data_IF_527129411758
#
_entry.id   IF_527129411758
#
_cell.length_a   1.000
_cell.length_b   1.000
_cell.length_c   1.000
_cell.angle_alpha   90.00
_cell.angle_beta   90.00
_cell.angle_gamma   90.00
#
_symmetry.space_group_name_H-M   'P 1'
#
loop_
_entity.id
_entity.type
_entity.pdbx_description
1 polymer ?
#
# COMPACT_ATOMS: atom_id res chain seq x y z
N UNK A 1 56.53 -10.03 7.49
CA UNK A 1 55.29 -9.93 8.03
C UNK A 1 54.08 -10.38 7.23
N UNK A 2 53.57 -9.20 6.77
CA UNK A 2 52.40 -9.77 6.17
C UNK A 2 51.99 -10.84 4.95
N UNK A 3 53.29 -11.26 4.38
CA UNK A 3 53.31 -12.58 3.51
C UNK A 3 53.34 -13.76 4.49
N UNK A 4 53.95 -13.49 5.11
CA UNK A 4 54.32 -14.65 6.22
C UNK A 4 53.39 -14.82 6.87
N UNK A 5 52.10 -14.22 7.40
CA UNK A 5 50.53 -14.15 8.18
C UNK A 5 49.98 -15.05 6.72
N UNK A 6 49.73 -14.39 5.44
CA UNK A 6 48.89 -15.03 4.46
C UNK A 6 49.58 -16.66 4.51
N UNK A 7 50.88 -17.04 3.88
CA UNK A 7 51.33 -18.12 3.99
C UNK A 7 50.68 -19.12 4.75
N UNK A 8 50.85 -18.71 6.12
CA UNK A 8 50.28 -19.29 7.20
C UNK A 8 48.50 -19.88 7.49
N UNK A 9 48.03 -18.64 6.46
CA UNK A 9 46.30 -19.08 6.71
C UNK A 9 46.43 -19.79 5.59
N UNK A 10 46.86 -19.77 4.70
CA UNK A 10 47.21 -20.90 3.68
C UNK A 10 47.18 -22.25 4.34
N UNK A 11 48.30 -22.47 4.67
CA UNK A 11 49.11 -23.55 5.62
C UNK A 11 47.73 -24.21 6.71
N UNK A 12 47.35 -23.38 7.45
CA UNK A 12 45.84 -23.63 8.41
C UNK A 12 45.03 -24.13 7.32
N UNK A 13 45.18 -23.68 6.19
CA UNK A 13 43.64 -24.05 5.52
C UNK A 13 43.57 -25.64 4.84
N UNK A 14 45.00 -25.71 4.52
CA UNK A 14 45.66 -26.91 4.15
C UNK A 14 45.53 -28.03 5.02
N UNK A 15 45.96 -28.01 6.12
CA UNK A 15 45.50 -28.70 7.11
C UNK A 15 44.13 -29.00 7.59
N UNK A 16 43.49 -28.44 7.87
CA UNK A 16 41.84 -28.83 8.07
C UNK A 16 41.48 -29.14 6.67
N UNK A 17 41.91 -29.02 5.43
CA UNK A 17 41.27 -29.24 4.34
C UNK A 17 41.47 -30.44 4.34
N UNK A 18 42.95 -31.18 4.35
CA UNK A 18 43.37 -32.46 4.41
C UNK A 18 42.95 -33.54 5.55
N UNK A 19 43.04 -33.04 6.46
CA UNK A 19 42.47 -33.72 8.23
C UNK A 19 40.89 -34.67 7.83
N UNK A 20 40.11 -34.57 7.06
CA UNK A 20 39.03 -34.88 6.91
C UNK A 20 38.00 -35.70 8.26
N UNK A 21 38.53 -36.54 8.80
CA UNK A 21 37.55 -36.78 9.91
C UNK A 21 38.25 -36.50 11.44
N UNK A 22 39.72 -36.56 11.02
CA UNK A 22 40.28 -35.71 12.44
C UNK A 22 40.33 -34.39 12.46
N UNK A 23 39.71 -33.78 11.41
CA UNK A 23 39.67 -32.28 11.68
C UNK A 23 39.16 -31.57 12.40
N UNK A 24 38.22 -32.26 13.67
CA UNK A 24 38.37 -31.46 15.19
C UNK A 24 39.43 -31.00 16.14
N UNK A 25 40.08 -32.28 15.78
CA UNK A 25 41.95 -31.91 16.39
C UNK A 25 42.26 -31.01 15.89
N UNK A 26 42.45 -30.33 15.28
CA UNK A 26 42.78 -28.99 14.51
C UNK A 26 42.17 -27.88 15.03
N UNK A 27 41.48 -27.51 16.45
CA UNK A 27 40.78 -26.43 16.88
C UNK A 27 41.76 -25.42 16.37
N UNK A 28 42.91 -25.31 16.58
CA UNK A 28 43.68 -24.47 16.86
C UNK A 28 44.08 -23.39 15.79
N UNK A 29 43.86 -24.28 14.44
CA UNK A 29 44.76 -23.60 13.09
C UNK A 29 43.08 -22.57 12.61
N UNK A 30 41.82 -23.52 13.18
CA UNK A 30 41.14 -22.67 13.11
C UNK A 30 40.54 -22.02 13.82
N UNK A 31 41.25 -21.68 15.17
CA UNK A 31 41.25 -20.09 16.17
C UNK A 31 42.10 -19.22 15.34
N UNK A 32 43.03 -19.79 14.63
CA UNK A 32 44.27 -18.65 14.47
C UNK A 32 43.64 -17.93 12.93
N UNK A 33 42.33 -18.86 12.22
CA UNK A 33 42.07 -18.30 10.96
C UNK A 33 40.70 -17.60 11.43
N UNK A 34 40.32 -17.56 12.71
CA UNK A 34 38.84 -16.54 13.08
C UNK A 34 39.99 -15.30 13.43
N UNK A 35 41.18 -15.40 13.94
CA UNK A 35 42.26 -14.03 14.41
C UNK A 35 42.28 -13.51 13.49
N UNK A 36 42.46 -13.76 12.39
CA UNK A 36 42.97 -13.47 11.07
C UNK A 36 42.17 -11.85 10.48
N UNK A 37 40.84 -12.16 11.15
CA UNK A 37 39.82 -11.07 10.77
C UNK A 37 40.64 -9.17 11.14
N UNK A 38 41.27 -9.50 12.05
CA UNK A 38 41.51 -8.22 12.64
C UNK A 38 43.44 -8.32 11.89
N UNK A 39 43.46 -9.50 10.50
CA UNK A 39 44.71 -8.34 10.00
C UNK A 39 44.66 -7.56 8.95
N UNK A 40 45.49 -7.99 8.09
CA UNK A 40 45.28 -7.02 6.51
C UNK A 40 44.26 -7.45 5.81
N UNK A 41 43.96 -6.49 4.91
CA UNK A 41 42.55 -6.81 4.02
C UNK A 41 42.86 -8.31 3.42
N UNK A 42 43.95 -8.06 2.94
CA UNK A 42 44.31 -9.74 2.36
C UNK A 42 43.91 -10.75 2.71
N UNK A 43 44.63 -10.94 4.83
CA UNK A 43 44.06 -11.80 5.75
C UNK A 43 42.52 -11.83 5.86
N UNK A 44 42.10 -10.40 5.48
CA UNK A 44 40.82 -11.12 6.26
C UNK A 44 39.81 -11.13 5.12
N UNK A 45 39.76 -11.14 3.36
CA UNK A 45 39.44 -11.50 2.55
C UNK A 45 39.42 -12.92 2.40
N UNK A 46 40.67 -13.77 2.84
CA UNK A 46 40.99 -15.13 3.54
C UNK A 46 39.86 -15.53 4.69
N UNK A 47 39.93 -15.51 5.05
CA UNK A 47 39.29 -15.20 6.53
C UNK A 47 37.82 -15.51 6.56
N UNK A 48 37.24 -14.59 5.20
CA UNK A 48 35.64 -14.79 5.56
C UNK A 48 35.40 -16.60 4.72
N UNK A 49 36.06 -16.54 3.82
CA UNK A 49 36.37 -17.75 3.22
C UNK A 49 36.53 -18.90 3.91
N UNK A 50 36.85 -18.99 4.61
CA UNK A 50 38.12 -19.91 5.32
C UNK A 50 37.16 -19.95 6.85
N UNK A 51 36.58 -19.40 7.58
CA UNK A 51 35.62 -19.31 8.43
C UNK A 51 34.52 -20.20 7.94
N UNK A 52 33.76 -19.55 6.79
CA UNK A 52 32.47 -20.22 6.68
C UNK A 52 32.66 -21.52 5.81
N UNK A 53 33.51 -21.83 5.40
CA UNK A 53 34.43 -22.97 4.70
C UNK A 53 33.87 -24.14 6.21
N UNK A 54 35.05 -23.73 6.64
CA UNK A 54 35.33 -24.95 8.07
C UNK A 54 33.96 -24.84 9.22
N UNK A 55 32.83 -23.60 9.54
CA UNK A 55 32.32 -23.63 10.25
C UNK A 55 31.60 -24.92 10.98
N UNK A 56 30.99 -25.47 10.32
CA UNK A 56 30.07 -26.91 10.64
C UNK A 56 31.31 -27.97 11.51
N UNK A 57 32.87 -27.63 11.21
CA UNK A 57 33.34 -28.58 11.42
C UNK A 57 33.93 -28.36 13.02
N UNK A 58 33.67 -27.70 13.71
CA UNK A 58 34.12 -27.08 15.30
C UNK A 58 32.62 -26.24 15.87
N UNK A 59 31.86 -26.66 16.03
CA UNK A 59 30.41 -26.60 16.61
C UNK A 59 30.86 -25.65 18.70
N UNK A 60 31.87 -25.89 18.82
CA UNK A 60 32.54 -25.46 20.49
C UNK A 60 32.52 -23.91 19.93
N UNK A 61 32.79 -23.88 18.74
CA UNK A 61 33.65 -21.92 18.15
C UNK A 61 32.78 -21.69 17.28
N UNK A 62 31.51 -21.94 17.46
CA UNK A 62 30.32 -21.32 16.31
C UNK A 62 30.27 -20.06 16.77
N UNK A 63 29.59 -19.39 17.88
CA UNK A 63 29.43 -18.32 18.60
C UNK A 63 30.53 -16.94 18.17
N UNK A 64 32.04 -17.55 18.43
CA UNK A 64 33.31 -17.24 18.17
C UNK A 64 32.86 -16.86 16.44
N UNK A 65 33.28 -17.65 15.55
CA UNK A 65 33.00 -17.92 14.66
C UNK A 65 32.25 -16.82 13.80
N UNK A 66 31.21 -16.83 14.56
CA UNK A 66 30.14 -15.92 14.10
C UNK A 66 30.16 -14.36 14.24
N UNK A 67 30.67 -14.62 15.09
CA UNK A 67 31.31 -12.92 15.72
C UNK A 67 32.42 -12.48 14.77
N UNK A 68 33.25 -13.18 14.80
CA UNK A 68 34.05 -12.81 14.17
C UNK A 68 34.21 -12.45 12.31
N UNK A 69 32.55 -13.31 11.26
CA UNK A 69 32.34 -13.17 10.60
C UNK A 69 31.43 -11.65 10.40
N UNK A 70 30.93 -11.92 11.68
CA UNK A 70 30.05 -10.09 11.72
C UNK A 70 31.01 -9.19 11.52
N UNK A 71 32.30 -9.12 12.13
CA UNK A 71 33.55 -7.77 12.50
C UNK A 71 34.05 -7.99 10.93
N UNK A 72 33.73 -9.06 10.28
CA UNK A 72 34.14 -8.72 8.64
C UNK A 72 33.15 -7.92 7.73
N UNK A 73 31.81 -8.05 8.21
CA UNK A 73 30.54 -7.32 7.65
C UNK A 73 30.41 -5.80 7.98
N UNK A 74 31.11 -5.50 8.99
CA UNK A 74 31.55 -4.17 9.33
C UNK A 74 32.46 -3.64 8.83
N UNK A 75 32.98 -4.05 8.22
CA UNK A 75 35.15 -3.53 7.67
C UNK A 75 35.04 -2.42 7.01
N UNK A 76 35.96 -1.44 7.00
CA UNK A 76 35.90 -0.30 6.27
C UNK A 76 36.10 -0.12 4.64
N UNK A 77 36.14 -1.32 4.08
CA UNK A 77 36.68 -1.96 2.78
C UNK A 77 35.43 -2.96 2.48
N UNK A 78 34.48 -1.90 1.58
CA UNK A 78 33.39 -2.86 1.16
C UNK A 78 33.56 -3.81 0.08
N UNK A 79 34.97 -4.02 -0.46
CA UNK A 79 34.98 -5.58 -0.97
C UNK A 79 35.38 -6.49 0.28
N UNK A 80 35.97 -5.89 1.35
CA UNK A 80 35.48 -7.08 2.35
C UNK A 80 34.11 -7.40 2.81
N UNK A 81 33.31 -6.24 2.42
CA UNK A 81 32.12 -6.57 3.87
C UNK A 81 31.39 -7.24 2.74
N UNK A 82 31.47 -7.17 1.03
CA UNK A 82 30.67 -8.00 0.39
C UNK A 82 31.14 -9.40 0.44
N UNK A 83 32.25 -9.57 0.38
CA UNK A 83 32.86 -11.04 0.76
C UNK A 83 32.14 -11.48 1.62
N UNK A 84 31.95 -10.66 2.85
CA UNK A 84 31.65 -12.05 4.02
C UNK A 84 30.16 -11.75 3.86
N UNK A 85 29.59 -10.69 3.49
CA UNK A 85 28.05 -11.11 3.32
C UNK A 85 27.36 -12.36 2.48
N UNK A 86 28.34 -11.95 0.96
CA UNK A 86 28.36 -13.39 0.16
C UNK A 86 28.24 -14.73 0.74
N UNK A 87 29.27 -14.97 1.96
CA UNK A 87 29.71 -16.45 2.94
C UNK A 87 28.82 -16.08 3.96
N UNK A 88 27.91 -15.55 4.34
CA UNK A 88 27.32 -15.47 6.07
C UNK A 88 26.00 -16.74 5.22
N UNK A 89 25.76 -16.66 3.99
CA UNK A 89 24.45 -18.07 3.88
C UNK A 89 25.50 -19.69 4.53
N UNK A 90 26.74 -19.89 4.03
CA UNK A 90 27.14 -20.88 4.03
C UNK A 90 27.04 -21.07 5.87
N UNK A 91 27.25 -20.41 6.30
CA UNK A 91 26.99 -20.61 8.54
C UNK A 91 25.64 -21.15 8.11
N UNK A 92 24.76 -20.97 7.85
CA UNK A 92 23.43 -21.42 7.82
C UNK A 92 23.02 -22.55 7.23
N UNK A 93 23.71 -23.32 6.55
CA UNK A 93 23.72 -24.50 5.40
C UNK A 93 22.68 -25.86 6.09
N UNK A 94 23.95 -26.10 6.91
CA UNK A 94 23.84 -27.36 7.83
C UNK A 94 23.50 -27.40 8.68
N UNK A 95 23.23 -26.32 9.77
CA UNK A 95 22.63 -25.95 11.03
C UNK A 95 21.63 -24.44 10.89
N UNK A 96 20.12 -24.74 11.02
CA UNK A 96 19.26 -23.98 11.18
C UNK A 96 19.23 -23.17 12.36
N UNK A 97 19.79 -23.07 13.51
CA UNK A 97 19.89 -22.58 14.86
C UNK A 97 20.43 -21.09 14.45
N UNK A 98 21.32 -20.66 13.63
CA UNK A 98 21.93 -19.10 13.07
C UNK A 98 20.90 -18.23 12.15
N UNK A 99 19.82 -18.95 11.53
CA UNK A 99 19.45 -18.59 10.42
C UNK A 99 18.65 -17.49 10.91
N UNK A 100 18.21 -17.42 11.93
CA UNK A 100 17.54 -16.12 12.82
C UNK A 100 18.74 -15.26 12.67
N UNK A 101 19.48 -15.26 13.41
CA UNK A 101 20.48 -14.51 13.59
C UNK A 101 21.54 -13.75 12.38
N UNK A 102 21.42 -14.87 11.73
CA UNK A 102 22.26 -14.22 10.35
C UNK A 102 21.24 -13.46 9.26
N UNK A 103 20.09 -13.73 9.46
CA UNK A 103 19.05 -13.46 8.69
C UNK A 103 18.39 -11.58 9.74
N UNK A 104 18.58 -11.55 10.78
CA UNK A 104 18.69 -10.32 11.42
C UNK A 104 19.52 -9.30 10.75
N UNK A 105 21.51 -9.59 10.94
CA UNK A 105 22.22 -8.36 10.40
C UNK A 105 21.85 -8.39 9.29
N UNK A 106 21.27 -9.50 8.30
CA UNK A 106 21.93 -9.05 6.59
C UNK A 106 20.78 -8.39 6.58
N UNK A 107 19.20 -8.34 7.25
CA UNK A 107 18.29 -7.27 7.11
C UNK A 107 18.63 -5.55 7.53
N UNK A 108 19.52 -5.80 8.38
CA UNK A 108 20.14 -4.46 8.77
C UNK A 108 21.31 -4.15 7.86
N UNK A 109 21.67 -5.38 6.76
CA UNK A 109 23.19 -4.51 6.18
C UNK A 109 21.76 -4.39 5.11
N UNK A 110 21.16 -3.82 4.81
CA UNK A 110 20.33 -3.35 3.70
C UNK A 110 20.15 -2.09 3.73
N UNK A 111 20.67 -1.69 5.04
CA UNK A 111 20.42 0.24 5.32
C UNK A 111 21.96 0.80 4.06
N UNK A 112 22.79 -0.39 4.02
CA UNK A 112 24.01 0.32 2.95
C UNK A 112 23.74 1.33 1.91
N UNK A 113 24.18 2.23 1.70
CA UNK A 113 24.19 3.26 0.52
C UNK A 113 24.84 2.91 -0.65
N UNK A 114 25.90 1.43 -0.69
CA UNK A 114 26.33 1.06 -1.92
C UNK A 114 24.98 0.13 -2.44
N UNK A 115 24.94 0.59 -3.75
CA UNK A 115 24.07 -0.59 -4.80
C UNK A 115 24.40 -2.12 -4.58
N UNK A 116 26.06 -2.01 -4.84
CA UNK A 116 26.31 -3.35 -5.20
C UNK A 116 26.58 -4.33 -4.34
N UNK A 117 26.78 -3.51 -2.79
CA UNK A 117 26.60 -4.14 -1.11
C UNK A 117 25.08 -4.64 -0.86
N UNK A 118 24.13 -3.71 -1.21
CA UNK A 118 22.72 -3.99 -1.16
C UNK A 118 22.30 -5.45 -2.47
N UNK A 119 22.60 -5.51 -3.24
CA UNK A 119 22.69 -6.30 -4.04
C UNK A 119 23.52 -7.98 -3.58
N UNK A 120 24.25 -8.04 -3.29
CA UNK A 120 25.09 -9.00 -2.63
C UNK A 120 24.29 -9.54 -1.23
N UNK A 121 23.47 -8.26 -0.24
CA UNK A 121 22.55 -8.45 0.86
C UNK A 121 21.62 -9.43 0.44
N UNK A 122 21.05 -8.65 -0.54
CA UNK A 122 19.76 -9.18 -1.31
C UNK A 122 19.97 -10.75 -1.63
N UNK A 123 20.80 -10.99 -2.72
CA UNK A 123 21.08 -12.51 -2.94
C UNK A 123 21.27 -13.03 -1.76
N UNK A 124 22.05 -12.71 -0.67
CA UNK A 124 22.09 -13.95 0.70
C UNK A 124 20.97 -13.95 1.49
N UNK A 125 20.41 -12.79 1.45
CA UNK A 125 18.57 -13.32 2.20
C UNK A 125 17.98 -14.15 0.92
N UNK A 126 18.21 -13.59 0.04
CA UNK A 126 16.99 -14.78 -1.12
C UNK A 126 17.69 -16.51 -0.57
N UNK A 127 18.86 -16.54 -0.24
CA UNK A 127 19.94 -17.69 -0.22
C UNK A 127 18.92 -18.97 1.00
N UNK A 128 18.92 -17.64 2.28
CA UNK A 128 18.71 -18.13 3.33
C UNK A 128 17.34 -17.87 3.73
N UNK A 129 16.26 -17.21 2.64
CA UNK A 129 15.03 -17.94 2.71
C UNK A 129 14.49 -18.70 1.98
N UNK A 130 15.28 -19.23 1.25
CA UNK A 130 15.37 -20.62 0.17
C UNK A 130 15.52 -21.76 1.35
N UNK A 131 16.45 -21.73 1.97
CA UNK A 131 17.17 -22.87 3.45
C UNK A 131 15.76 -22.61 4.34
N UNK A 132 15.51 -22.06 4.80
CA UNK A 132 15.18 -21.95 5.80
C UNK A 132 14.21 -20.73 5.77
N UNK A 133 12.80 -20.29 5.15
CA UNK A 133 11.97 -19.64 5.51
C UNK A 133 11.35 -19.14 6.85
N UNK A 134 11.43 -20.04 7.66
CA UNK A 134 10.53 -19.28 8.86
C UNK A 134 11.84 -19.03 9.99
N UNK A 135 13.37 -19.38 9.72
CA UNK A 135 14.07 -19.36 10.57
C UNK A 135 14.18 -17.60 9.89
N UNK A 136 14.48 -17.43 8.49
CA UNK A 136 15.03 -16.45 7.85
C UNK A 136 13.99 -14.87 8.16
N UNK A 137 12.44 -15.40 7.93
CA UNK A 137 11.31 -14.08 8.00
C UNK A 137 11.32 -13.60 9.58
N UNK A 138 11.82 -15.04 10.74
CA UNK A 138 11.91 -14.52 12.27
C UNK A 138 13.03 -13.51 12.42
N UNK A 139 13.87 -13.49 11.54
CA UNK A 139 15.14 -12.75 11.93
C UNK A 139 14.90 -11.40 11.13
N UNK A 140 14.21 -11.72 10.14
CA UNK A 140 13.49 -9.90 9.47
C UNK A 140 12.54 -9.53 10.11
N UNK A 141 11.47 -10.28 11.02
CA UNK A 141 10.40 -9.71 11.50
C UNK A 141 10.99 -8.81 12.79
N UNK A 142 12.30 -9.29 13.33
CA UNK A 142 13.05 -9.21 14.84
C UNK A 142 13.40 -7.79 14.17
N UNK A 143 14.06 -7.33 13.36
CA UNK A 143 14.35 -6.15 12.54
C UNK A 143 13.24 -5.23 12.37
N UNK A 144 12.07 -5.46 11.83
CA UNK A 144 11.28 -4.41 11.51
C UNK A 144 10.68 -3.86 12.79
N UNK A 145 10.45 -4.97 14.10
CA UNK A 145 9.70 -4.70 15.12
C UNK A 145 11.05 -3.97 16.51
N UNK A 146 12.29 -4.30 16.10
CA UNK A 146 13.32 -3.75 17.21
C UNK A 146 13.29 -2.08 16.82
N UNK A 147 13.16 -1.34 15.74
CA UNK A 147 12.68 -0.12 15.05
C UNK A 147 11.51 0.37 16.40
N UNK A 148 10.71 -0.16 16.46
CA UNK A 148 9.88 0.32 17.68
C UNK A 148 9.68 0.45 18.88
N UNK A 149 10.47 -0.04 19.39
CA UNK A 149 11.39 -0.30 20.93
C UNK A 149 12.31 0.43 21.37
N UNK A 150 13.12 0.93 20.25
CA UNK A 150 14.59 1.31 20.10
C UNK A 150 14.16 2.96 20.63
N UNK A 151 15.12 3.84 21.64
CA UNK A 151 15.34 5.56 21.38
C UNK A 151 16.06 5.63 20.12
N UNK A 152 16.57 5.21 19.35
CA UNK A 152 17.20 5.27 18.04
C UNK A 152 16.39 4.42 17.12
N UNK A 153 15.07 4.88 16.65
CA UNK A 153 14.89 4.02 15.02
C UNK A 153 15.27 4.26 14.28
N UNK A 154 15.37 2.88 13.32
CA UNK A 154 16.21 3.18 12.64
C UNK A 154 15.24 2.85 11.21
N UNK A 155 14.48 3.60 10.69
CA UNK A 155 13.17 4.02 9.66
C UNK A 155 13.98 3.16 8.68
N UNK A 156 14.56 3.68 8.63
CA UNK A 156 15.85 3.19 6.46
C UNK A 156 15.84 1.78 6.33
N UNK A 157 15.94 0.95 7.79
CA UNK A 157 16.19 -0.35 7.91
C UNK A 157 14.67 -0.92 7.42
N UNK A 158 13.77 -0.86 8.71
CA UNK A 158 12.43 -0.91 8.44
C UNK A 158 11.52 -0.99 7.35
N UNK A 159 12.04 0.35 6.72
CA UNK A 159 11.22 0.55 5.49
C UNK A 159 11.81 -0.48 4.49
N UNK A 160 12.79 -0.51 4.37
CA UNK A 160 13.88 -1.30 3.13
C UNK A 160 13.61 -2.70 3.74
N UNK A 161 13.51 -3.52 4.93
CA UNK A 161 12.54 -4.61 5.58
C UNK A 161 11.43 -5.35 5.05
N UNK A 162 10.35 -3.96 4.64
CA UNK A 162 9.13 -4.06 4.70
C UNK A 162 9.09 -4.33 2.88
N UNK A 163 9.79 -3.26 2.14
CA UNK A 163 10.11 -3.32 0.66
C UNK A 163 10.69 -4.74 0.50
N UNK A 164 11.40 -5.12 0.61
CA UNK A 164 11.78 -6.27 0.49
C UNK A 164 11.28 -7.74 0.79
N UNK A 165 10.20 -7.59 1.77
CA UNK A 165 9.18 -8.68 1.74
C UNK A 165 8.17 -8.58 0.95
N UNK A 166 7.50 -7.36 0.89
CA UNK A 166 6.12 -7.34 -0.29
C UNK A 166 6.86 -7.69 -1.45
N UNK A 167 7.83 -7.30 -1.93
CA UNK A 167 8.69 -7.47 -3.50
C UNK A 167 9.23 -9.44 -3.47
N UNK A 168 10.05 -9.71 -2.13
CA UNK A 168 10.44 -11.02 -2.81
C UNK A 168 9.81 -11.94 -2.15
N UNK A 169 8.98 -12.06 -1.48
CA UNK A 169 8.11 -13.05 -0.47
C UNK A 169 7.47 -13.50 -2.17
N UNK A 170 6.96 -12.66 -2.91
CA UNK A 170 6.17 -13.17 -4.18
C UNK A 170 6.75 -13.72 -5.09
N UNK A 171 8.07 -13.05 -5.32
CA UNK A 171 9.07 -13.37 -6.60
C UNK A 171 9.42 -15.13 -6.25
N UNK A 172 9.41 -15.41 -4.91
CA UNK A 172 10.10 -16.79 -4.41
C UNK A 172 8.65 -17.97 -4.49
N UNK A 173 7.42 -17.30 -4.26
CA UNK A 173 6.51 -18.28 -4.44
C UNK A 173 5.82 -19.14 -3.37
N UNK A 174 5.40 -19.73 -3.79
CA UNK A 174 4.54 -20.79 -2.57
C UNK A 174 5.59 -22.38 -2.78
N UNK A 175 6.28 -22.40 -3.63
CA UNK A 175 7.53 -23.69 -3.33
C UNK A 175 8.53 -23.23 -2.20
N UNK A 176 8.56 -21.95 -1.75
CA UNK A 176 9.54 -21.77 -0.86
C UNK A 176 8.97 -21.50 0.21
N UNK A 177 7.77 -20.68 0.21
CA UNK A 177 6.86 -20.17 0.93
C UNK A 177 5.97 -21.13 1.35
N UNK A 178 6.42 -22.07 2.32
CA UNK A 178 5.31 -22.80 2.84
C UNK A 178 4.48 -22.47 3.69
N UNK A 179 3.49 -23.00 4.19
CA UNK A 179 2.28 -22.75 5.12
C UNK A 179 2.91 -21.90 6.62
N UNK A 180 3.75 -22.94 7.11
CA UNK A 180 4.71 -22.01 8.47
C UNK A 180 5.19 -20.64 8.03
N UNK A 181 5.91 -20.24 7.18
CA UNK A 181 5.96 -19.10 6.38
C UNK A 181 4.98 -18.25 6.37
N UNK A 182 4.30 -18.45 5.44
CA UNK A 182 3.04 -17.68 5.49
C UNK A 182 2.20 -17.70 6.57
N UNK A 183 2.23 -18.43 7.63
CA UNK A 183 1.40 -18.27 8.54
C UNK A 183 2.16 -17.18 9.61
N UNK A 184 3.40 -17.42 9.91
CA UNK A 184 4.50 -16.36 10.40
C UNK A 184 3.75 -14.88 9.42
N UNK A 185 4.16 -14.92 8.29
CA UNK A 185 3.82 -13.62 7.72
C UNK A 185 2.91 -12.66 8.04
N UNK A 186 1.88 -13.94 7.82
CA UNK A 186 0.26 -13.05 8.55
C UNK A 186 0.37 -12.74 9.77
N UNK A 187 0.79 -13.57 10.64
CA UNK A 187 1.08 -12.89 11.73
C UNK A 187 1.75 -11.66 12.32
N UNK A 188 3.24 -11.89 11.93
CA UNK A 188 3.96 -10.35 12.02
C UNK A 188 3.48 -9.28 11.20
N UNK A 189 2.48 -9.27 9.93
CA UNK A 189 2.01 -8.45 9.41
C UNK A 189 0.82 -7.61 9.99
N UNK A 190 0.13 -8.17 10.80
CA UNK A 190 -1.20 -7.82 11.72
C UNK A 190 -0.18 -6.86 12.66
N UNK A 191 0.54 -7.45 13.20
CA UNK A 191 1.48 -6.62 14.21
C UNK A 191 1.94 -5.24 13.96
N UNK A 192 2.48 -6.00 12.61
CA UNK A 192 2.76 -4.19 12.18
C UNK A 192 1.81 -3.30 11.86
N UNK A 193 0.58 -3.38 11.32
CA UNK A 193 -0.40 -2.68 11.57
C UNK A 193 -1.25 -2.07 12.56
N UNK A 194 -0.77 -2.47 13.37
CA UNK A 194 -0.68 -1.80 14.77
C UNK A 194 -0.09 -0.36 14.95
N UNK A 195 1.22 -0.13 14.08
CA UNK A 195 1.74 1.14 14.20
C UNK A 195 2.63 1.30 12.75
N UNK A 196 1.71 1.62 11.79
CA UNK A 196 1.98 1.08 9.95
C UNK A 196 1.90 2.84 10.00
N UNK A 197 2.62 3.00 9.25
CA UNK A 197 2.37 4.65 8.44
C UNK A 197 2.46 4.22 7.02
N UNK A 198 1.52 5.33 6.20
CA UNK A 198 0.90 5.36 5.11
C UNK A 198 1.87 4.65 4.31
N UNK A 199 3.24 4.84 3.75
CA UNK A 199 3.86 4.34 3.10
C UNK A 199 3.89 2.72 2.69
N UNK A 200 4.03 2.33 4.43
CA UNK A 200 4.37 0.76 4.31
C UNK A 200 3.01 0.14 4.45
N UNK A 201 1.57 1.20 4.79
CA UNK A 201 0.48 -0.14 4.72
C UNK A 201 0.21 -0.57 3.15
N UNK A 202 0.41 -0.09 1.81
CA UNK A 202 0.06 -0.68 0.74
C UNK A 202 1.30 -1.89 0.83
N UNK A 203 2.37 -1.81 1.24
CA UNK A 203 3.23 -3.11 1.36
C UNK A 203 3.07 -4.48 1.68
N UNK A 204 2.61 -4.01 3.36
CA UNK A 204 2.02 -4.90 3.92
C UNK A 204 0.33 -5.59 3.82
N UNK A 205 -0.41 -4.35 3.01
CA UNK A 205 -1.58 -5.15 2.54
C UNK A 205 -1.41 -6.26 0.99
N UNK A 206 -0.38 -5.51 0.58
CA UNK A 206 0.19 -6.20 -0.69
C UNK A 206 0.54 -7.51 -0.59
N UNK A 207 1.01 -7.95 1.05
CA UNK A 207 1.74 -8.90 0.97
C UNK A 207 0.40 -10.01 1.36
N UNK A 208 -0.15 -9.54 2.82
CA UNK A 208 -1.31 -10.08 2.99
C UNK A 208 -2.54 -10.35 1.88
N UNK A 209 -2.82 -9.49 0.93
CA UNK A 209 -3.56 -9.76 0.22
C UNK A 209 -2.54 -11.09 -1.00
N UNK A 210 -1.24 -11.42 -0.49
CA UNK A 210 -0.98 -12.26 -1.72
C UNK A 210 -0.85 -13.50 -0.75
N UNK A 211 -1.43 -13.67 0.42
CA UNK A 211 -0.92 -14.95 1.44
C UNK A 211 -2.46 -15.27 1.44
N UNK A 212 -2.84 -16.84 1.88
CA UNK A 212 -3.96 -17.44 1.75
C UNK A 212 -4.77 -16.36 2.50
N UNK A 213 -4.86 -15.39 3.40
CA UNK A 213 -5.70 -14.34 3.21
C UNK A 213 -6.49 -14.12 1.69
N UNK A 214 -5.74 -12.97 0.70
CA UNK A 214 -6.60 -12.88 -0.71
C UNK A 214 -6.87 -13.84 -1.26
N UNK A 215 -7.24 -15.01 -0.51
CA UNK A 215 -7.41 -16.29 -1.83
C UNK A 215 -8.84 -16.83 -1.25
N UNK A 216 -9.09 -16.83 0.09
CA UNK A 216 -10.60 -17.34 -0.17
C UNK A 216 -11.22 -16.99 0.63
N UNK A 217 -13.11 -16.93 0.74
CA UNK A 217 -13.97 -15.78 1.20
C UNK A 217 -13.48 -15.67 2.56
N UNK A 218 -13.53 -16.76 3.79
CA UNK A 218 -13.02 -16.45 4.97
C UNK A 218 -11.68 -15.36 5.45
N UNK A 219 -10.51 -15.36 4.55
CA UNK A 219 -9.35 -14.91 4.74
C UNK A 219 -9.70 -13.54 4.24
N UNK A 220 -10.41 -13.19 3.18
CA UNK A 220 -11.00 -11.86 2.86
C UNK A 220 -12.12 -11.60 3.64
N UNK A 221 -12.91 -12.03 3.80
CA UNK A 221 -13.21 -10.60 4.89
C UNK A 221 -12.48 -10.50 6.14
N UNK A 222 -11.55 -11.50 6.62
CA UNK A 222 -10.96 -11.18 7.90
C UNK A 222 -9.63 -9.99 7.11
N UNK A 223 -9.66 -9.81 6.18
CA UNK A 223 -8.71 -8.91 5.80
C UNK A 223 -9.39 -7.46 5.57
N UNK A 224 -11.04 -7.48 5.36
CA UNK A 224 -11.95 -5.89 6.06
C UNK A 224 -11.75 -6.17 7.07
N UNK A 225 -11.96 -6.95 8.00
CA UNK A 225 -11.48 -6.23 9.33
C UNK A 225 -10.38 -5.88 10.12
N UNK A 226 -9.44 -6.16 9.17
CA UNK A 226 -8.09 -5.42 9.92
C UNK A 226 -8.19 -4.39 8.76
N UNK A 227 -8.19 -4.29 7.66
CA UNK A 227 -8.82 -2.56 7.02
C UNK A 227 -9.87 -1.70 7.61
N UNK A 228 -11.07 -2.27 7.99
CA UNK A 228 -11.78 -1.53 8.82
C UNK A 228 -11.45 -1.64 10.30
N UNK A 229 -10.76 -1.79 11.07
CA UNK A 229 -10.15 -1.55 12.01
C UNK A 229 -8.79 -0.37 12.20
N UNK A 230 -8.11 -0.40 11.35
CA UNK A 230 -7.10 0.42 11.02
C UNK A 230 -7.65 2.24 10.08
N UNK A 231 -9.09 1.61 9.74
CA UNK A 231 -9.36 2.82 8.77
C UNK A 231 -10.62 3.41 9.61
N UNK A 232 -10.59 2.91 10.81
CA UNK A 232 -11.76 3.50 11.97
C UNK A 232 -11.54 2.84 12.92
N UNK A 233 -12.33 3.60 14.00
CA UNK A 233 -12.35 3.31 15.29
C UNK A 233 -13.73 3.70 15.53
N UNK A 234 -14.85 3.22 15.86
CA UNK A 234 -16.15 3.90 16.11
C UNK A 234 -16.54 5.41 16.66
N UNK A 235 -15.56 5.20 18.19
CA UNK A 235 -15.63 6.34 18.88
C UNK A 235 -14.30 7.71 18.74
N UNK A 236 -14.04 7.25 17.45
CA UNK A 236 -12.57 7.93 17.42
C UNK A 236 -12.51 8.95 15.81
N UNK A 237 -14.12 9.66 15.72
CA UNK A 237 -14.05 10.46 14.61
C UNK A 237 -13.46 11.72 14.09
N UNK A 238 -12.34 11.78 13.42
CA UNK A 238 -11.98 13.03 12.87
C UNK A 238 -11.99 13.48 11.84
N UNK A 239 -12.75 14.15 11.44
CA UNK A 239 -13.51 14.46 9.93
C UNK A 239 -12.57 15.66 9.71
N UNK A 240 -12.27 16.88 10.93
CA UNK A 240 -11.30 17.62 10.67
C UNK A 240 -9.92 17.17 10.17
N UNK A 241 -9.50 16.16 10.33
CA UNK A 241 -8.30 16.05 10.09
C UNK A 241 -7.51 15.18 8.76
N UNK A 242 -7.24 16.05 7.69
CA UNK A 242 -7.27 15.58 6.91
C UNK A 242 -6.20 14.19 6.28
N UNK A 243 -5.57 14.36 7.47
CA UNK A 243 -4.50 12.26 7.50
C UNK A 243 -5.71 11.48 7.84
N UNK A 244 -6.48 11.84 8.66
CA UNK A 244 -7.52 10.99 9.14
C UNK A 244 -8.42 10.66 8.12
N UNK A 245 -8.62 11.45 6.92
CA UNK A 245 -9.56 11.63 6.22
C UNK A 245 -8.53 10.44 4.56
N UNK A 246 -7.56 10.86 4.34
CA UNK A 246 -6.83 10.21 3.85
C UNK A 246 -6.17 8.63 4.09
N UNK A 247 -6.46 8.45 5.21
CA UNK A 247 -5.90 6.92 5.74
C UNK A 247 -7.64 6.30 5.87
N UNK A 248 -8.55 6.85 5.78
CA UNK A 248 -10.01 6.19 5.32
C UNK A 248 -10.31 6.01 3.78
N UNK A 249 -9.37 6.87 2.95
CA UNK A 249 -9.26 6.38 1.86
C UNK A 249 -8.37 5.68 1.21
N UNK A 250 -7.25 5.69 1.81
CA UNK A 250 -6.07 4.46 1.55
C UNK A 250 -6.45 3.03 2.07
N UNK A 251 -6.81 3.03 3.09
CA UNK A 251 -8.01 1.89 3.58
C UNK A 251 -9.19 1.04 3.12
N UNK A 252 -9.88 2.51 2.27
CA UNK A 252 -11.08 1.92 1.96
C UNK A 252 -10.94 1.47 0.47
N UNK A 253 -9.29 1.85 -0.44
CA UNK A 253 -9.20 1.64 -1.60
C UNK A 253 -9.33 0.10 -1.87
N UNK A 254 -7.60 -0.37 -0.85
CA UNK A 254 -7.34 -1.83 -0.14
C UNK A 254 -8.78 -2.72 0.18
N UNK A 255 -9.44 -2.26 0.69
CA UNK A 255 -11.17 -2.80 0.91
C UNK A 255 -12.05 -2.73 -0.51
N UNK A 256 -11.97 -2.20 -1.34
CA UNK A 256 -12.65 -2.43 -2.53
C UNK A 256 -13.15 -3.79 -3.08
N UNK A 257 -12.02 -4.71 -2.91
CA UNK A 257 -12.13 -5.84 -3.42
C UNK A 257 -13.77 -6.95 -2.73
N UNK A 258 -14.14 -6.36 -1.70
CA UNK A 258 -14.60 -6.64 -0.19
C UNK A 258 -15.76 -6.16 0.50
N UNK A 259 -17.20 -6.94 0.27
CA UNK A 259 -18.30 -6.10 -0.11
C UNK A 259 -18.88 -5.49 1.33
N UNK A 260 -18.12 -5.62 2.47
CA UNK A 260 -18.29 -5.05 3.88
C UNK A 260 -18.18 -3.61 4.40
N UNK A 261 -17.71 -2.87 3.57
CA UNK A 261 -17.07 -1.69 3.85
C UNK A 261 -18.52 -0.49 3.48
N UNK A 262 -19.43 -0.87 2.83
CA UNK A 262 -20.73 0.18 2.56
C UNK A 262 -21.11 -0.07 3.42
N UNK A 263 -21.30 -0.58 4.91
CA UNK A 263 -22.19 -0.12 6.04
C UNK A 263 -21.93 0.83 6.98
N UNK A 264 -19.68 0.58 7.15
CA UNK A 264 -18.65 1.82 7.51
C UNK A 264 -19.54 2.84 6.60
N UNK A 265 -19.23 3.31 5.11
CA UNK A 265 -19.38 4.45 4.79
C UNK A 265 -20.90 4.84 5.09
N UNK A 266 -22.03 4.28 5.23
CA UNK A 266 -23.34 4.75 5.41
C UNK A 266 -23.99 4.93 6.98
N UNK A 267 -22.82 4.55 7.96
CA UNK A 267 -23.36 4.70 9.28
C UNK A 267 -22.11 5.54 9.85
N UNK A 268 -21.07 5.85 9.45
CA UNK A 268 -19.73 6.83 9.86
C UNK A 268 -19.66 7.89 9.00
N UNK A 269 -19.57 7.83 7.71
CA UNK A 269 -18.74 8.84 6.98
C UNK A 269 -19.74 9.97 6.15
N UNK A 270 -20.96 8.89 5.67
CA UNK A 270 -22.17 9.85 4.72
C UNK A 270 -22.77 10.50 5.66
N UNK A 271 -22.82 10.27 7.57
CA UNK A 271 -23.80 10.98 7.94
C UNK A 271 -23.54 11.94 8.31
N UNK A 272 -21.78 12.00 8.23
CA UNK A 272 -21.18 13.34 9.03
C UNK A 272 -20.33 13.97 7.76
N UNK A 273 -20.47 14.20 6.76
CA UNK A 273 -20.69 14.44 5.40
C UNK A 273 -20.19 15.82 5.15
N UNK A 274 -20.91 17.05 6.10
CA UNK A 274 -20.47 18.31 6.23
C UNK A 274 -19.50 18.62 7.22
N UNK A 275 -19.11 17.62 7.76
CA UNK A 275 -17.49 17.84 8.83
C UNK A 275 -16.54 17.57 8.12
N UNK A 276 -16.47 16.76 6.95
CA UNK A 276 -15.60 16.71 6.32
C UNK A 276 -14.66 17.80 5.39
N UNK A 277 -13.49 18.00 6.18
CA UNK A 277 -13.28 19.43 5.11
C UNK A 277 -12.11 19.13 4.21
N UNK A 278 -12.48 20.37 2.91
CA UNK A 278 -11.94 20.18 2.07
C UNK A 278 -10.14 21.18 1.99
N UNK A 279 -8.88 20.32 2.09
CA UNK A 279 -7.61 20.82 2.08
C UNK A 279 -7.51 21.60 1.13
N UNK A 280 -7.17 23.13 1.60
CA UNK A 280 -7.03 24.19 0.88
C UNK A 280 -5.88 24.00 -0.43
N UNK A 281 -6.06 23.84 -1.68
CA UNK A 281 -5.30 23.72 -2.74
C UNK A 281 -5.03 22.03 -2.99
N UNK A 282 -5.46 21.41 -2.56
CA UNK A 282 -5.40 19.74 -2.48
C UNK A 282 -6.65 18.91 -3.76
N UNK A 283 -6.64 17.88 -3.70
CA UNK A 283 -7.35 16.93 -4.55
C UNK A 283 -8.90 17.32 -3.27
N UNK A 284 -10.01 16.89 -4.47
CA UNK A 284 -11.10 16.97 -4.09
C UNK A 284 -11.51 15.33 -3.37
N UNK A 285 -11.09 15.51 -1.95
CA UNK A 285 -11.49 14.22 -0.88
C UNK A 285 -12.94 14.05 -1.05
N UNK A 286 -14.08 14.88 -1.28
CA UNK A 286 -14.97 14.22 -0.86
C UNK A 286 -15.56 13.94 -2.65
N UNK A 287 -15.05 14.25 -3.10
CA UNK A 287 -15.27 13.27 -4.44
C UNK A 287 -14.10 11.93 -4.48
N UNK A 288 -13.37 11.85 -3.60
CA UNK A 288 -12.47 10.61 -3.87
C UNK A 288 -13.12 9.38 -3.04
N UNK A 289 -13.87 9.95 -1.90
CA UNK A 289 -14.82 8.90 -0.72
C UNK A 289 -16.03 8.94 -1.97
N UNK A 290 -16.64 9.72 -2.05
CA UNK A 290 -17.82 9.44 -3.66
C UNK A 290 -17.71 8.04 -4.28
N UNK A 291 -16.17 8.48 -4.72
CA UNK A 291 -16.15 7.43 -6.20
C UNK A 291 -15.34 6.18 -5.38
N UNK A 292 -15.02 5.87 -4.54
CA UNK A 292 -15.05 4.86 -3.28
C UNK A 292 -15.94 3.83 -3.06
N UNK A 293 -17.03 4.76 -2.72
CA UNK A 293 -18.15 4.75 -2.47
C UNK A 293 -18.97 3.71 -3.15
N UNK A 294 -19.02 4.93 -4.58
CA UNK A 294 -19.67 4.22 -5.72
C UNK A 294 -19.32 3.13 -6.16
N UNK A 295 -17.98 2.84 -6.41
CA UNK A 295 -17.40 1.33 -6.90
C UNK A 295 -18.32 0.19 -6.03
N UNK A 296 -18.08 0.76 -4.42
CA UNK A 296 -18.42 -0.41 -3.31
C UNK A 296 -19.74 -0.68 -3.27
N UNK A 297 -20.64 0.50 -3.96
CA UNK A 297 -22.15 0.19 -4.27
C UNK A 297 -22.29 -0.82 -5.04
N UNK A 298 -21.63 -0.95 -6.27
CA UNK A 298 -21.49 -1.88 -7.22
C UNK A 298 -21.48 -3.34 -6.91
N UNK A 299 -20.47 -3.85 -5.91
CA UNK A 299 -20.43 -4.92 -5.72
C UNK A 299 -21.11 -5.56 -4.43
N UNK A 300 -21.98 -4.59 -3.53
CA UNK A 300 -22.94 -4.96 -2.09
C UNK A 300 -23.14 -5.92 -2.14
N UNK A 301 -23.10 -6.99 -1.17
CA UNK A 301 -24.37 -8.03 -0.65
C UNK A 301 -25.65 -7.91 -0.48
N UNK A 302 -26.30 -8.25 0.55
CA UNK A 302 -27.54 -7.98 1.40
C UNK A 302 -27.36 -6.81 2.27
N UNK A 303 -28.04 -5.68 1.98
CA UNK A 303 -27.54 -4.51 3.06
C UNK A 303 -28.67 -4.94 4.07
N UNK A 304 -27.99 -4.66 5.10
CA UNK A 304 -29.05 -4.43 6.51
C UNK A 304 -29.30 -3.34 6.65
N UNK A 305 -30.55 -2.88 6.88
CA UNK A 305 -31.11 -1.63 7.35
C UNK A 305 -31.36 -0.50 5.96
N UNK A 306 -31.40 -1.31 4.90
CA UNK A 306 -31.36 -0.97 3.62
C UNK A 306 -31.99 0.39 3.63
N UNK A 307 -33.31 0.59 3.58
CA UNK A 307 -34.08 1.85 4.13
C UNK A 307 -33.34 3.21 4.03
N UNK A 308 -32.56 3.02 5.86
CA UNK A 308 -31.74 4.12 6.48
C UNK A 308 -30.16 4.40 5.74
N UNK A 309 -29.74 3.09 5.17
CA UNK A 309 -28.70 3.51 4.29
C UNK A 309 -29.06 4.10 2.94
N UNK A 310 -30.04 4.06 2.03
CA UNK A 310 -30.59 4.16 1.26
C UNK A 310 -30.51 6.25 1.44
N UNK A 311 -31.65 6.14 2.09
CA UNK A 311 -32.04 7.74 3.03
C UNK A 311 -30.83 8.31 3.22
N UNK A 312 -29.81 7.96 3.76
CA UNK A 312 -28.58 8.49 4.08
C UNK A 312 -27.84 8.84 2.73
N UNK A 313 -27.79 8.16 1.50
CA UNK A 313 -26.96 8.34 0.33
C UNK A 313 -28.20 9.75 -0.43
N UNK A 314 -29.00 9.49 -0.33
CA UNK A 314 -29.89 10.47 -1.11
C UNK A 314 -30.07 11.62 -0.01
N UNK A 315 -29.43 11.79 1.00
CA UNK A 315 -29.32 13.04 1.45
C UNK A 315 -28.11 13.45 0.90
N UNK A 316 -27.05 13.18 0.98
CA UNK A 316 -26.09 13.58 0.19
C UNK A 316 -26.45 14.14 -1.05
N UNK A 317 -26.70 13.12 -1.94
CA UNK A 317 -27.01 13.21 -3.22
C UNK A 317 -27.82 14.29 -3.71
N UNK A 318 -29.03 14.88 -2.48
CA UNK A 318 -29.58 16.08 -2.56
C UNK A 318 -28.62 17.22 -2.26
N UNK A 319 -27.53 16.82 -1.66
CA UNK A 319 -26.82 18.32 -1.41
C UNK A 319 -25.86 18.71 -2.78
N UNK A 320 -25.63 17.87 -3.59
CA UNK A 320 -25.20 18.12 -5.21
C UNK A 320 -26.15 18.40 -6.41
N UNK A 321 -27.19 18.06 -5.80
CA UNK A 321 -28.21 18.09 -6.91
C UNK A 321 -29.24 19.81 -6.53
N UNK A 322 -29.05 20.70 -7.31
CA UNK A 322 -29.75 21.98 -7.55
C UNK A 322 -31.15 22.22 -7.43
N UNK A 323 -31.28 23.30 -6.35
CA UNK A 323 -32.77 23.18 -6.05
C UNK A 323 -33.32 23.95 -7.71
N UNK A 324 -34.43 22.94 -8.03
CA UNK A 324 -35.24 23.26 -8.90
C UNK A 324 -36.04 24.63 -9.04
N UNK A 325 -36.25 25.69 -9.70
CA UNK A 325 -36.85 27.19 -9.52
C UNK A 325 -37.64 26.43 -9.25
N UNK A 326 -38.42 27.68 -8.35
CA UNK A 326 -40.61 27.28 -8.12
C UNK A 326 -41.05 28.11 -9.50
N UNK A 327 -41.85 27.13 -10.02
CA UNK A 327 -42.94 27.85 -10.82
C UNK A 327 -43.23 29.00 -10.91
N UNK A 328 -42.63 29.93 -11.61
CA UNK A 328 -42.41 30.97 -11.90
C UNK A 328 -41.31 32.11 -12.11
N UNK A 329 -40.22 31.66 -11.60
CA UNK A 329 -38.32 32.23 -11.97
C UNK A 329 -38.41 31.42 -13.36
N UNK A 330 -38.85 32.31 -14.17
CA UNK A 330 -37.90 32.36 -15.62
C UNK A 330 -36.58 32.03 -15.51
N UNK A 331 -35.41 31.09 -15.67
CA UNK A 331 -33.97 30.95 -15.94
C UNK A 331 -33.81 31.88 -16.53
N UNK A 332 -32.98 32.51 -16.58
CA UNK A 332 -31.97 33.27 -17.91
C UNK A 332 -32.16 32.61 -18.87
N UNK A 333 -32.96 32.24 -19.92
CA UNK A 333 -32.83 31.93 -21.50
C UNK A 333 -31.37 32.46 -21.66
N UNK A 334 -30.25 31.69 -21.61
CA UNK A 334 -28.96 32.09 -22.50
C UNK A 334 -29.25 32.75 -23.91
N UNK A 335 -30.58 32.60 -24.67
CA UNK A 335 -30.28 32.58 -26.00
C UNK A 335 -31.86 34.15 -26.30
N UNK A 336 -31.65 34.90 -25.74
CA UNK A 336 -32.26 36.36 -26.38
C UNK A 336 -31.23 37.08 -26.51
N UNK A 337 -30.72 37.04 -27.18
CA UNK A 337 -30.07 38.45 -27.93
C UNK A 337 -30.53 38.36 -29.15
N UNK A 338 -31.44 39.32 -29.87
CA UNK A 338 -31.78 39.71 -31.05
C UNK A 338 -32.74 40.79 -30.76
N UNK A 339 -31.83 42.26 -30.73
CA UNK A 339 -32.73 43.71 -31.39
C UNK A 339 -33.69 43.96 -30.48
N UNK A 340 -33.04 45.16 -29.41
CA UNK A 340 -33.52 46.32 -29.85
C UNK A 340 -35.22 46.85 -28.85
N UNK A 341 -34.94 46.91 -27.54
CA UNK A 341 -35.28 48.47 -27.11
C UNK A 341 -35.13 48.61 -25.48
N UNK A 342 -34.24 49.65 -24.77
CA UNK A 342 -34.08 49.96 -23.73
C UNK A 342 -35.32 50.48 -23.17
N UNK A 343 -35.57 48.86 -21.76
CA UNK A 343 -35.95 49.30 -20.41
C UNK A 343 -35.43 48.59 -19.34
N UNK A 344 -34.81 49.47 -18.39
CA UNK A 344 -34.05 49.10 -17.44
C UNK A 344 -35.24 48.62 -16.05
N UNK A 345 -34.79 46.91 -16.47
CA UNK A 345 -35.21 46.86 -14.92
C UNK A 345 -33.75 46.11 -14.66
N UNK A 346 -33.33 46.19 -13.62
CA UNK A 346 -32.29 45.57 -12.81
C UNK A 346 -32.96 44.80 -12.26
N UNK A 347 -32.89 42.92 -12.82
CA UNK A 347 -33.12 41.64 -12.20
C UNK A 347 -31.70 41.32 -12.32
N UNK A 348 -31.36 40.63 -10.62
CA UNK A 348 -30.23 40.48 -10.50
C UNK A 348 -29.87 39.00 -11.19
N UNK A 349 -29.42 38.76 -12.09
CA UNK A 349 -28.91 37.52 -12.63
C UNK A 349 -28.21 36.93 -11.71
N UNK A 350 -28.63 35.83 -10.85
CA UNK A 350 -27.89 34.82 -10.12
C UNK A 350 -27.38 34.05 -11.24
N UNK A 351 -25.63 34.02 -11.11
CA UNK A 351 -25.25 33.04 -11.86
C UNK A 351 -25.68 31.35 -12.10
N UNK A 352 -25.65 31.16 -12.94
CA UNK A 352 -26.37 29.32 -13.18
C UNK A 352 -25.32 28.76 -11.88
N UNK A 353 -26.46 28.18 -11.54
CA UNK A 353 -25.42 26.70 -10.31
C UNK A 353 -24.16 26.47 -10.59
N UNK A 354 -23.34 26.53 -10.41
CA UNK A 354 -21.89 25.73 -10.87
C UNK A 354 -22.76 23.93 -10.11
N UNK A 355 -22.61 23.28 -11.09
CA UNK A 355 -22.59 21.93 -10.68
C UNK A 355 -21.69 21.01 -10.63
N UNK A 356 -21.60 20.45 -9.64
CA UNK A 356 -20.52 19.42 -9.38
C UNK A 356 -20.90 18.00 -10.37
N UNK A 357 -20.52 18.39 -11.34
CA UNK A 357 -21.22 17.11 -12.11
C UNK A 357 -20.52 15.83 -11.90
N UNK A 358 -19.48 15.75 -11.42
CA UNK A 358 -18.57 14.08 -10.50
C UNK A 358 -19.36 13.57 -9.76
N UNK A 359 -19.26 14.99 -8.19
CA UNK A 359 -20.14 14.32 -7.08
C UNK A 359 -21.87 13.79 -7.40
N UNK A 360 -22.14 14.05 -8.52
CA UNK A 360 -23.24 13.86 -8.65
C UNK A 360 -23.54 12.34 -9.64
N UNK A 361 -22.62 12.44 -10.14
CA UNK A 361 -22.43 10.87 -10.77
C UNK A 361 -22.41 9.66 -9.79
N UNK A 362 -21.36 9.73 -9.22
CA UNK A 362 -20.86 8.93 -7.96
C UNK A 362 -21.40 8.69 -7.27
N UNK A 363 -22.86 9.96 -6.87
CA UNK A 363 -23.50 9.82 -5.20
C UNK A 363 -24.97 8.94 -5.99
N UNK A 364 -25.63 9.42 -7.42
CA UNK A 364 -26.05 8.84 -8.37
C UNK A 364 -25.92 7.21 -8.42
N UNK A 365 -24.93 6.88 -9.25
CA UNK A 365 -24.85 5.40 -9.39
C UNK A 365 -24.76 4.89 -8.14
N UNK A 366 -23.99 5.37 -6.70
CA UNK A 366 -24.31 4.55 -5.70
C UNK A 366 -25.89 4.51 -5.28
N UNK A 367 -27.20 5.47 -5.08
CA UNK A 367 -28.38 5.38 -4.92
C UNK A 367 -28.93 4.16 -5.47
N UNK A 368 -28.44 4.80 -6.95
CA UNK A 368 -29.03 3.64 -7.81
C UNK A 368 -28.73 2.10 -7.62
N UNK A 369 -27.53 2.23 -7.31
CA UNK A 369 -26.87 0.47 -7.00
C UNK A 369 -27.72 0.01 -5.81
N UNK A 370 -27.57 1.08 -4.84
CA UNK A 370 -28.77 0.54 -3.42
C UNK A 370 -30.19 -0.05 -4.13
N UNK A 371 -30.70 0.62 -4.41
CA UNK A 371 -32.28 1.04 -4.18
C UNK A 371 -32.75 -0.36 -5.50
N UNK A 372 -31.59 -0.59 -6.54
CA UNK A 372 -31.68 -2.27 -7.13
C UNK A 372 -31.59 -3.31 -6.10
N UNK A 373 -31.26 -3.04 -5.19
CA UNK A 373 -31.13 -4.30 -3.93
C UNK A 373 -32.65 -4.34 -3.36
N UNK A 374 -32.65 -3.11 -3.17
CA UNK A 374 -34.39 -2.79 -2.45
C UNK A 374 -34.85 -1.69 -3.18
N UNK A 375 -35.72 -1.76 -4.09
CA UNK A 375 -36.46 -1.68 -5.07
C UNK A 375 -37.98 -0.64 -4.17
N UNK A 376 -38.67 -0.86 -3.09
CA UNK A 376 -39.26 -0.29 -2.64
C UNK A 376 -38.86 0.78 -1.49
N UNK A 377 -37.72 1.08 -1.71
CA UNK A 377 -37.30 1.94 -0.66
C UNK A 377 -36.94 3.28 -0.70
N UNK A 378 -37.30 3.40 -2.01
CA UNK A 378 -37.33 5.22 -2.56
C UNK A 378 -39.02 5.60 -2.29
N UNK A 379 -39.70 3.93 -3.14
CA UNK A 379 -41.18 4.12 -2.80
C UNK A 379 -41.55 4.23 -1.71
N UNK A 380 -40.85 4.08 -0.39
CA UNK A 380 -41.73 4.41 0.69
C UNK A 380 -42.06 5.70 1.39
N UNK A 381 -41.16 6.47 0.42
CA UNK A 381 -41.78 8.20 1.11
C UNK A 381 -41.49 8.46 -0.49
N UNK A 382 -43.20 9.13 -0.54
CA UNK A 382 -43.50 9.60 -2.05
C UNK A 382 -42.89 10.88 -2.04
N UNK A 383 -43.35 11.65 -0.47
CA UNK A 383 -42.11 13.12 -0.94
C UNK A 383 -40.59 13.21 -1.51
N UNK A 384 -40.17 12.62 -0.70
CA UNK A 384 -38.61 11.77 -1.27
C UNK A 384 -38.48 12.23 -3.01
N UNK A 385 -39.22 10.68 -2.87
CA UNK A 385 -39.60 10.29 -4.43
C UNK A 385 -39.72 11.54 -5.53
N UNK A 386 -40.70 12.47 -5.28
CA UNK A 386 -40.94 13.57 -6.13
C UNK A 386 -40.43 15.19 -5.92
N UNK A 387 -39.35 14.89 -4.69
CA UNK A 387 -38.58 16.25 -4.71
C UNK A 387 -37.17 15.56 -5.16
N UNK A 388 -36.48 14.34 -5.31
CA UNK A 388 -35.39 14.09 -6.21
C UNK A 388 -36.14 13.60 -7.97
N UNK A 389 -37.11 13.44 -8.25
CA UNK A 389 -37.36 13.48 -9.36
C UNK A 389 -37.29 15.25 -10.20
N UNK A 390 -37.96 16.21 -9.24
CA UNK A 390 -37.96 17.59 -9.89
C UNK A 390 -36.32 18.01 -9.96
N UNK A 391 -35.77 17.56 -8.58
CA UNK A 391 -34.06 17.72 -9.09
C UNK A 391 -33.54 17.49 -10.09
N UNK A 392 -33.44 15.97 -10.56
CA UNK A 392 -32.99 15.68 -11.55
C UNK A 392 -33.24 15.84 -12.99
N UNK A 393 -34.57 16.27 -13.11
CA UNK A 393 -35.12 17.26 -14.39
C UNK A 393 -34.49 18.13 -14.59
N UNK A 394 -34.69 19.13 -13.31
CA UNK A 394 -33.87 20.25 -13.20
C UNK A 394 -32.01 20.13 -13.89
N UNK A 395 -31.36 19.37 -13.49
CA UNK A 395 -30.11 18.99 -13.41
C UNK A 395 -29.84 18.58 -14.65
N UNK A 396 -31.13 17.59 -15.75
CA UNK A 396 -30.83 17.36 -16.85
C UNK A 396 -31.04 18.45 -17.73
N UNK A 397 -31.69 19.11 -17.69
CA UNK A 397 -31.61 20.60 -18.21
C UNK A 397 -30.06 21.22 -18.33
N UNK A 398 -29.87 21.31 -17.15
CA UNK A 398 -28.57 22.77 -16.88
C UNK A 398 -27.31 20.71 -17.66
N UNK A 399 -27.44 19.75 -17.61
CA UNK A 399 -26.77 18.78 -18.12
C UNK A 399 -26.55 18.85 -20.31
N UNK A 400 -28.16 19.13 -20.20
CA UNK A 400 -27.86 19.65 -21.90
C UNK A 400 -27.07 20.99 -22.15
N UNK A 401 -27.42 22.03 -21.62
CA UNK A 401 -27.13 23.18 -21.42
C UNK A 401 -25.32 23.19 -21.73
N UNK A 402 -24.74 22.63 -20.65
CA UNK A 402 -23.70 22.28 -20.55
C UNK A 402 -22.81 21.57 -21.30
N UNK A 403 -23.58 20.52 -22.16
CA UNK A 403 -23.45 19.61 -23.08
C UNK A 403 -22.83 20.75 -24.56
N UNK A 404 -24.46 21.46 -24.97
CA UNK A 404 -24.56 22.41 -25.67
C UNK A 404 -22.90 23.06 -26.22
N UNK A 405 -22.94 24.00 -24.53
CA UNK A 405 -21.67 25.14 -24.34
C UNK A 405 -20.09 24.06 -25.07
N UNK A 406 -19.65 22.92 -24.02
CA UNK A 406 -18.70 21.78 -24.58
C UNK A 406 -19.04 21.83 -25.74
N UNK A 407 -19.65 21.88 -26.91
CA UNK A 407 -19.60 21.46 -28.13
C UNK A 407 -19.79 22.52 -29.26
N UNK A 408 -19.63 23.49 -28.74
CA UNK A 408 -19.16 25.22 -29.24
C UNK A 408 -17.84 25.30 -29.04
N UNK A 409 -17.30 25.60 -28.02
CA UNK A 409 -15.74 25.42 -27.54
C UNK A 409 -14.99 24.34 -28.27
N UNK A 410 -15.58 23.18 -28.21
CA UNK A 410 -14.62 22.07 -28.83
C UNK A 410 -14.49 22.33 -30.81
N UNK A 411 -15.62 22.54 -30.88
CA UNK A 411 -16.05 23.61 -32.58
C UNK A 411 -14.97 24.31 -32.80
N UNK A 412 -14.83 25.23 -31.59
CA UNK A 412 -14.06 26.51 -32.25
C UNK A 412 -12.51 27.24 -31.67
N UNK A 413 -11.84 25.53 -30.96
CA UNK A 413 -10.14 25.50 -30.96
C UNK A 413 -9.83 24.13 -31.23
N UNK A 414 -9.76 24.31 -32.46
CA UNK A 414 -9.62 23.51 -33.73
C UNK A 414 -7.84 23.03 -33.52
N UNK A 415 -7.21 23.95 -33.73
CA UNK A 415 -5.88 23.19 -33.91
C UNK A 415 -4.67 23.41 -32.59
N UNK A 416 -5.00 23.91 -31.49
CA UNK A 416 -4.00 23.91 -30.26
C UNK A 416 -4.17 22.89 -29.67
N UNK A 417 -5.47 22.40 -29.06
CA UNK A 417 -6.10 21.87 -27.47
C UNK A 417 -5.56 20.12 -28.14
N UNK A 418 -5.35 19.63 -29.42
CA UNK A 418 -4.95 18.01 -29.72
C UNK A 418 -4.16 17.50 -28.95
N UNK A 419 -3.18 18.58 -28.29
CA UNK A 419 -2.26 17.63 -27.68
C UNK A 419 -2.53 17.83 -26.31
N UNK A 420 -3.00 18.69 -25.24
CA UNK A 420 -3.26 18.80 -24.13
C UNK A 420 -4.25 17.58 -23.91
N UNK A 421 -5.26 16.92 -24.61
CA UNK A 421 -6.58 16.80 -24.17
C UNK A 421 -6.34 15.13 -24.78
N UNK A 422 -5.33 14.87 -25.00
CA UNK A 422 -4.96 13.70 -25.20
C UNK A 422 -4.24 12.81 -24.24
N UNK A 423 -4.02 13.61 -23.15
CA UNK A 423 -3.53 13.26 -21.88
C UNK A 423 -4.21 12.79 -20.96
N UNK A 424 -5.38 14.24 -20.81
CA UNK A 424 -6.91 13.77 -19.91
C UNK A 424 -7.80 12.50 -20.50
N UNK A 425 -8.12 12.75 -21.87
CA UNK A 425 -8.98 11.56 -22.16
C UNK A 425 -8.22 10.29 -22.56
N UNK A 426 -6.78 9.85 -21.97
CA UNK A 426 -7.01 8.65 -21.84
C UNK A 426 -6.87 8.23 -20.49
N UNK A 427 -7.02 8.71 -19.48
CA UNK A 427 -7.67 8.75 -17.83
C UNK A 427 -9.22 8.34 -18.02
N UNK A 428 -9.62 9.40 -18.48
CA UNK A 428 -11.08 8.74 -18.65
C UNK A 428 -11.92 7.80 -19.76
N UNK A 429 -10.73 7.79 -20.70
CA UNK A 429 -11.75 6.80 -21.50
C UNK A 429 -11.00 5.03 -21.79
N UNK A 430 -10.73 4.80 -20.74
CA UNK A 430 -10.37 3.36 -20.51
C UNK A 430 -11.71 3.23 -19.01
N UNK A 431 -12.80 3.81 -18.38
CA UNK A 431 -13.28 3.17 -17.70
C UNK A 431 -14.96 3.89 -17.89
N UNK A 432 -14.88 5.04 -18.39
CA UNK A 432 -16.88 5.58 -18.36
C UNK A 432 -16.86 6.14 -20.26
N UNK A 433 -17.46 5.48 -20.64
CA UNK A 433 -18.54 6.46 -21.20
C UNK A 433 -19.30 6.86 -20.49
N UNK A 434 -19.78 8.21 -20.90
CA UNK A 434 -20.76 9.07 -19.83
C UNK A 434 -21.80 8.33 -20.06
N UNK A 435 -22.60 7.44 -19.12
CA UNK A 435 -23.76 6.76 -18.77
C UNK A 435 -25.12 8.79 -18.73
N UNK A 436 -25.57 8.43 -20.06
CA UNK A 436 -26.68 9.32 -19.96
C UNK A 436 -27.38 9.68 -19.06
N UNK A 437 -27.37 10.52 -18.31
CA UNK A 437 -28.38 10.56 -17.09
C UNK A 437 -29.81 10.66 -17.60
N UNK A 438 -30.24 10.46 -18.73
CA UNK A 438 -31.74 10.67 -19.08
C UNK A 438 -31.74 9.15 -19.67
N UNK A 439 -31.33 7.90 -19.01
CA UNK A 439 -31.15 6.63 -19.27
C UNK A 439 -30.79 5.85 -17.89
N UNK A 440 -30.96 6.69 -16.29
CA UNK A 440 -31.12 6.14 -15.40
C UNK A 440 -32.38 7.02 -14.70
#
# INVERSE_FOLDING_TARGET
>A
MSSDNIEKLYQNYGILADAKEDIAKHEKEYLEILAAVKGSDKEKRLASQFIAKFFNSFPTLTDQAIEAHFDLCEDDDVAIRKQAIKDLPNLCKDHKEHTQRIADILAQLLQSDDITEINVVTNSLLTILKNDPKGALTGFFSQVHQNTDSEVVNETVRERCIKFLATKVKQLGREVINKEAEDLIITECKKILEDVVAEEFEHIMELLTWSRLGKTPAGKKELVQIVAALAFTPDDWHPEDSEYVDRIIQCSQHALPLLSFINFFCEYVLPHWDEIVIAEGGTDTKLELLKIFSEMSEFCGEITDSQKKIDTVYDVLMKYLPEAPIEGEEIPDTDKEQNGEKTEKTEETKPPPSLQFSHVECALFALHSLCRRAPDALGADNARLKALRLRLQYTARLTQGYIKKLKEVTKGEGLQLRNHYKKRRRTSNKKTEPTDISVI
#
